data_IF_106102798556
#
_entry.id   IF_106102798556
#
_cell.length_a   1.000
_cell.length_b   1.000
_cell.length_c   1.000
_cell.angle_alpha   90.00
_cell.angle_beta   90.00
_cell.angle_gamma   90.00
#
_symmetry.space_group_name_H-M   'P 1'
#
loop_
_entity.id
_entity.type
_entity.pdbx_description
1 polymer ?
#
# COMPACT_ATOMS: atom_id res chain seq x y z
N UNK A 1 -17.52 -15.10 50.62
CA UNK A 1 -16.80 -13.78 49.53
C UNK A 1 -16.83 -14.60 47.69
N UNK A 2 -17.55 -14.65 46.88
CA UNK A 2 -17.62 -15.05 45.63
C UNK A 2 -16.68 -14.41 44.74
N UNK A 3 -15.34 -14.26 44.52
CA UNK A 3 -14.84 -13.43 43.65
C UNK A 3 -14.94 -14.23 41.72
N UNK A 4 -16.26 -13.91 41.11
CA UNK A 4 -16.36 -13.87 39.75
C UNK A 4 -15.43 -13.49 38.97
N UNK A 5 -14.27 -13.94 38.69
CA UNK A 5 -13.13 -13.37 37.41
C UNK A 5 -13.86 -13.83 36.33
N UNK A 6 -14.01 -12.76 35.40
CA UNK A 6 -14.72 -13.29 34.40
C UNK A 6 -13.17 -12.70 34.04
N UNK A 7 -12.83 -13.73 33.12
CA UNK A 7 -12.03 -13.82 31.76
C UNK A 7 -12.70 -13.17 30.50
N UNK A 8 -12.38 -11.87 30.30
CA UNK A 8 -12.47 -11.30 29.25
C UNK A 8 -12.10 -11.61 28.02
N UNK A 9 -11.74 -12.79 27.33
CA UNK A 9 -11.17 -13.34 25.95
C UNK A 9 -11.79 -12.24 25.50
N UNK A 10 -11.33 -10.71 25.18
CA UNK A 10 -11.10 -9.85 24.20
C UNK A 10 -10.30 -10.78 22.61
N UNK A 11 -11.13 -11.57 22.11
CA UNK A 11 -11.10 -12.04 20.56
C UNK A 11 -10.02 -11.08 19.82
N UNK A 12 -9.10 -10.05 20.43
CA UNK A 12 -8.19 -9.66 19.18
C UNK A 12 -8.49 -10.41 17.82
N UNK A 13 -9.31 -9.58 16.96
CA UNK A 13 -8.90 -10.35 15.46
C UNK A 13 -7.34 -9.80 14.98
N UNK A 14 -6.62 -10.94 15.19
CA UNK A 14 -5.23 -10.71 14.89
C UNK A 14 -5.37 -10.33 13.17
N UNK A 15 -5.27 -9.36 12.88
CA UNK A 15 -5.45 -8.68 11.56
C UNK A 15 -4.14 -9.55 11.15
N UNK A 16 -4.10 -10.04 10.04
CA UNK A 16 -2.13 -10.74 9.77
C UNK A 16 -1.98 -9.20 8.54
N UNK A 17 -0.77 -8.89 8.88
CA UNK A 17 -0.10 -8.21 8.00
C UNK A 17 0.79 -8.60 7.25
N UNK A 18 0.66 -8.42 6.15
CA UNK A 18 1.56 -9.08 5.20
C UNK A 18 2.19 -8.34 4.66
N UNK A 19 3.95 -8.75 4.55
CA UNK A 19 4.85 -8.66 4.39
C UNK A 19 5.25 -8.61 2.38
N UNK A 20 5.70 -7.72 1.72
CA UNK A 20 6.01 -7.90 0.46
C UNK A 20 7.54 -7.53 0.15
N UNK A 21 8.61 -8.04 -0.21
CA UNK A 21 9.37 -7.22 -0.70
C UNK A 21 9.17 -6.89 -2.31
N UNK A 22 9.31 -5.47 -2.51
CA UNK A 22 9.54 -4.67 -3.84
C UNK A 22 10.78 -4.31 -4.66
N UNK A 23 10.80 -4.48 -5.79
CA UNK A 23 11.67 -3.76 -6.68
C UNK A 23 11.42 -3.59 -7.91
N UNK A 24 12.01 -2.31 -7.70
CA UNK A 24 11.88 -1.12 -9.15
C UNK A 24 12.82 -1.70 -10.22
N UNK A 25 11.46 -1.40 -11.29
CA UNK A 25 12.39 -2.24 -12.37
C UNK A 25 12.56 -1.21 -13.68
N UNK A 26 11.53 -0.25 -13.48
CA UNK A 26 11.50 1.22 -14.82
C UNK A 26 11.07 2.58 -13.98
N UNK A 27 11.27 3.24 -14.35
CA UNK A 27 11.17 4.93 -13.89
C UNK A 27 11.03 5.32 -15.25
N UNK A 28 9.88 6.18 -14.78
CA UNK A 28 9.22 7.63 -16.06
C UNK A 28 9.68 9.03 -15.25
N UNK A 29 10.27 9.70 -16.38
CA UNK A 29 10.71 10.77 -15.82
C UNK A 29 12.03 11.47 -15.23
N UNK A 30 12.45 10.12 -14.53
CA UNK A 30 13.69 10.44 -13.82
C UNK A 30 14.66 10.56 -14.73
N UNK A 31 14.53 10.55 -16.09
CA UNK A 31 16.19 10.93 -16.86
C UNK A 31 16.04 12.79 -16.90
N UNK A 32 14.74 13.77 -16.77
CA UNK A 32 15.20 15.04 -16.27
C UNK A 32 15.65 15.17 -14.94
N UNK A 33 16.39 14.23 -13.74
CA UNK A 33 17.26 14.14 -12.27
C UNK A 33 18.72 14.46 -13.05
N UNK A 34 18.80 13.29 -14.00
CA UNK A 34 20.37 12.74 -14.25
C UNK A 34 20.19 11.74 -15.21
N UNK A 35 21.32 11.56 -16.34
CA UNK A 35 21.57 10.14 -16.61
C UNK A 35 21.36 8.70 -16.13
N UNK A 36 22.32 9.01 -14.77
CA UNK A 36 22.44 7.96 -13.73
C UNK A 36 21.18 7.77 -12.73
N UNK A 37 20.23 7.03 -13.36
CA UNK A 37 19.20 6.25 -12.81
C UNK A 37 19.41 5.35 -11.65
N UNK A 38 20.53 4.63 -11.90
CA UNK A 38 20.46 3.77 -10.33
C UNK A 38 21.40 4.32 -9.29
N UNK A 39 21.80 5.55 -9.22
CA UNK A 39 22.55 6.78 -8.52
C UNK A 39 21.38 7.15 -7.57
N UNK A 40 20.11 7.65 -8.51
CA UNK A 40 19.08 8.23 -8.02
C UNK A 40 18.07 7.48 -7.54
N UNK A 41 18.39 5.78 -7.62
CA UNK A 41 17.44 5.00 -6.66
C UNK A 41 18.17 4.58 -5.60
N UNK A 42 19.97 4.23 -5.95
CA UNK A 42 20.33 4.48 -4.68
C UNK A 42 20.39 5.26 -3.77
N UNK A 43 20.25 6.61 -4.02
CA UNK A 43 20.29 7.48 -2.95
C UNK A 43 18.85 7.91 -2.24
N UNK A 44 17.54 7.74 -2.94
CA UNK A 44 16.12 7.11 -2.42
C UNK A 44 15.68 6.37 -1.63
N UNK A 45 16.95 5.13 -1.96
CA UNK A 45 16.54 3.90 -1.56
C UNK A 45 15.38 2.89 -1.57
N UNK A 46 14.75 3.05 -3.10
CA UNK A 46 14.04 2.60 -3.39
C UNK A 46 14.28 1.71 -4.48
N UNK A 47 15.45 1.47 -4.84
CA UNK A 47 15.74 0.60 -5.55
C UNK A 47 14.83 -1.34 -5.49
N UNK A 48 15.11 -1.37 -3.95
CA UNK A 48 14.95 -2.65 -3.39
C UNK A 48 13.92 -1.70 -2.43
N UNK A 49 13.13 -2.09 -1.39
CA UNK A 49 12.67 -2.00 -0.79
C UNK A 49 11.19 -2.98 -0.01
N UNK A 50 10.83 -2.70 1.26
CA UNK A 50 9.79 -3.46 1.78
C UNK A 50 8.36 -2.61 1.70
N UNK A 51 6.62 -3.43 1.55
CA UNK A 51 5.29 -2.87 1.76
C UNK A 51 5.45 -3.35 3.01
N UNK A 52 4.54 -2.76 3.80
CA UNK A 52 3.83 -3.51 4.98
C UNK A 52 2.01 -3.23 4.66
N UNK A 53 1.35 -4.32 4.50
CA UNK A 53 -0.09 -3.86 4.31
C UNK A 53 -0.77 -4.99 5.33
N UNK A 54 -1.74 -3.72 6.09
CA UNK A 54 -2.41 -3.80 7.34
C UNK A 54 -3.26 -4.62 7.21
N UNK A 55 -4.17 -5.42 5.91
CA UNK A 55 -4.93 -5.69 5.27
C UNK A 55 -4.87 -6.38 4.14
N UNK A 56 -4.71 -7.09 3.53
CA UNK A 56 -4.91 -7.92 2.49
C UNK A 56 -6.06 -7.87 1.85
N UNK A 57 -6.34 -8.16 0.64
CA UNK A 57 -8.28 -8.41 -0.60
C UNK A 57 -8.41 -9.85 0.01
N UNK A 58 -7.53 -10.84 -0.09
CA UNK A 58 -8.14 -12.14 0.24
C UNK A 58 -8.96 -12.16 2.50
N UNK A 59 -8.36 -11.20 2.74
CA UNK A 59 -8.97 -11.11 4.11
C UNK A 59 -10.36 -10.59 3.40
N UNK A 60 -10.27 -9.09 3.34
CA UNK A 60 -11.33 -8.50 3.23
C UNK A 60 -12.30 -9.20 2.17
N UNK A 61 -12.04 -9.63 1.59
CA UNK A 61 -13.52 -10.44 0.59
C UNK A 61 -13.79 -11.60 1.58
N UNK A 62 -13.07 -12.62 2.04
CA UNK A 62 -13.37 -13.61 3.20
C UNK A 62 -14.60 -12.84 3.99
N UNK A 63 -13.96 -11.58 4.92
CA UNK A 63 -15.11 -11.11 5.54
C UNK A 63 -16.40 -10.51 4.97
N UNK A 64 -16.61 -9.72 3.87
CA UNK A 64 -17.12 -9.43 2.76
C UNK A 64 -18.36 -10.26 3.03
N UNK A 65 -17.85 -11.95 2.51
CA UNK A 65 -18.26 -13.40 1.98
C UNK A 65 -18.86 -13.81 3.02
N UNK A 66 -18.79 -13.89 4.33
CA UNK A 66 -18.96 -14.22 5.34
C UNK A 66 -20.32 -13.46 5.67
N UNK A 67 -20.22 -12.22 5.88
CA UNK A 67 -21.47 -11.14 6.50
C UNK A 67 -22.26 -11.16 4.74
N UNK A 68 -22.06 -11.62 3.89
CA UNK A 68 -23.10 -11.46 2.80
C UNK A 68 -23.61 -13.00 2.54
N UNK A 69 -23.31 -13.87 3.67
CA UNK A 69 -24.25 -15.36 3.92
C UNK A 69 -24.95 -15.22 5.37
N UNK A 70 -24.59 -14.24 5.99
CA UNK A 70 -25.04 -14.28 7.08
C UNK A 70 -26.56 -13.56 7.40
N UNK A 71 -26.64 -12.68 6.53
CA UNK A 71 -27.41 -11.13 6.89
C UNK A 71 -28.18 -11.38 5.95
N UNK A 72 -29.52 -11.65 5.73
CA UNK A 72 -30.80 -11.64 4.78
C UNK A 72 -31.19 -10.15 4.14
N UNK A 73 -30.50 -9.09 4.99
CA UNK A 73 -30.29 -7.70 4.24
C UNK A 73 -28.86 -6.84 4.07
N UNK A 74 -28.25 -7.65 3.55
CA UNK A 74 -26.61 -7.98 3.03
C UNK A 74 -26.58 -6.56 2.23
N UNK A 75 -26.24 -5.40 2.73
CA UNK A 75 -25.36 -4.11 1.70
C UNK A 75 -23.86 -4.52 1.94
N UNK A 76 -23.31 -4.53 1.08
CA UNK A 76 -21.66 -4.52 0.46
C UNK A 76 -21.01 -3.23 0.71
N UNK A 77 -19.74 -3.09 1.29
CA UNK A 77 -18.75 -2.12 1.37
C UNK A 77 -18.56 -2.11 -0.09
N UNK A 78 -17.91 -1.23 -0.39
CA UNK A 78 -17.67 -0.92 -1.91
C UNK A 78 -16.57 0.06 -1.80
N UNK A 79 -16.19 0.19 -0.60
CA UNK A 79 -15.21 1.36 -0.27
C UNK A 79 -13.98 0.82 0.47
N UNK A 80 -13.01 0.29 0.73
CA UNK A 80 -12.49 -0.48 1.75
C UNK A 80 -11.31 0.32 1.95
N UNK A 81 -10.85 0.84 3.34
CA UNK A 81 -9.51 1.64 3.49
C UNK A 81 -8.29 0.71 3.90
N UNK A 82 -7.65 0.81 3.61
CA UNK A 82 -6.33 -0.24 3.96
C UNK A 82 -5.54 0.67 4.31
N UNK A 83 -3.85 0.44 4.86
CA UNK A 83 -2.74 1.53 5.22
C UNK A 83 -1.67 0.29 4.51
N UNK A 84 -0.82 1.35 3.55
CA UNK A 84 0.07 0.77 3.19
C UNK A 84 1.49 1.60 3.40
N UNK A 85 2.49 0.60 4.50
CA UNK A 85 3.76 1.33 4.99
C UNK A 85 4.91 1.11 3.65
N UNK A 86 5.49 1.68 3.08
CA UNK A 86 6.64 1.56 2.35
C UNK A 86 8.33 1.85 3.32
N UNK A 87 8.56 1.08 3.13
CA UNK A 87 9.70 1.07 3.93
C UNK A 87 11.01 0.51 3.16
N UNK A 88 11.86 2.16 3.12
CA UNK A 88 12.51 2.17 2.79
C UNK A 88 14.37 0.97 2.94
N UNK A 89 14.87 1.06 2.39
CA UNK A 89 16.37 -0.10 2.35
C UNK A 89 16.88 0.72 3.47
N UNK A 90 16.67 2.09 3.70
CA UNK A 90 17.72 2.75 4.53
C UNK A 90 16.31 2.50 6.44
N UNK A 91 15.53 1.56 6.16
CA UNK A 91 14.27 1.74 7.17
C UNK A 91 13.48 2.74 7.56
N UNK A 92 13.56 4.01 6.97
CA UNK A 92 12.89 4.90 6.70
C UNK A 92 11.77 4.52 6.47
N UNK A 93 10.26 4.73 7.08
CA UNK A 93 8.84 4.10 6.62
C UNK A 93 8.21 5.28 5.81
N UNK A 94 7.42 5.55 4.46
CA UNK A 94 6.48 6.32 4.49
C UNK A 94 4.90 5.44 4.39
N UNK A 95 4.23 6.34 5.32
CA UNK A 95 3.10 5.80 5.09
C UNK A 95 2.13 6.47 4.45
N UNK A 96 1.37 5.42 3.82
CA UNK A 96 0.35 5.67 2.62
C UNK A 96 -1.47 5.38 3.36
N UNK A 97 -2.26 6.08 2.93
CA UNK A 97 -3.52 5.80 3.25
C UNK A 97 -4.33 5.37 1.75
N UNK A 98 -4.82 4.14 1.97
CA UNK A 98 -4.80 4.08 0.27
C UNK A 98 -6.43 3.30 0.89
N UNK A 99 -7.37 3.17 -0.66
CA UNK A 99 -8.65 2.97 -0.97
C UNK A 99 -8.48 1.62 -1.93
N UNK A 100 -9.44 0.42 -1.68
CA UNK A 100 -9.93 -0.15 -2.77
C UNK A 100 -11.17 -0.07 -2.91
N UNK A 101 -11.42 0.24 -4.08
CA UNK A 101 -12.99 0.11 -4.64
C UNK A 101 -13.29 -1.60 -4.70
N UNK A 102 -14.22 -2.19 -4.39
CA UNK A 102 -14.47 -3.49 -4.33
C UNK A 102 -15.82 -3.88 -4.29
N UNK A 103 -16.83 -4.25 -5.06
CA UNK A 103 -18.15 -4.82 -4.55
C UNK A 103 -18.18 -6.26 -4.97
N UNK A 104 -18.40 -6.94 -3.81
CA UNK A 104 -18.33 -8.33 -3.87
C UNK A 104 -19.12 -8.93 -4.94
N UNK A 105 -20.08 -8.34 -5.10
CA UNK A 105 -21.47 -9.01 -6.01
C UNK A 105 -20.51 -8.65 -7.75
N UNK A 106 -20.10 -7.83 -8.17
CA UNK A 106 -19.65 -7.85 -9.26
C UNK A 106 -18.15 -7.66 -9.60
N UNK A 107 -17.32 -7.54 -8.75
CA UNK A 107 -15.97 -7.37 -8.70
C UNK A 107 -15.34 -8.42 -8.78
N UNK A 108 -14.14 -9.09 -9.36
CA UNK A 108 -12.95 -9.76 -9.19
C UNK A 108 -12.26 -9.76 -8.08
N UNK A 109 -12.03 -9.76 -7.24
CA UNK A 109 -10.99 -10.10 -5.81
C UNK A 109 -9.35 -9.18 -6.69
N UNK A 110 -9.35 -9.97 -8.02
CA UNK A 110 -7.75 -9.64 -8.73
C UNK A 110 -8.17 -8.67 -9.74
N UNK A 111 -9.44 -8.16 -9.41
CA UNK A 111 -10.00 -6.61 -10.19
C UNK A 111 -9.11 -5.11 -9.17
N UNK A 112 -8.78 -4.04 -9.85
CA UNK A 112 -8.71 -2.74 -9.03
C UNK A 112 -7.68 -3.13 -8.17
N UNK A 113 -7.00 -1.82 -8.33
CA UNK A 113 -5.80 -1.75 -7.43
C UNK A 113 -5.77 -0.93 -6.16
N UNK A 114 -4.82 -1.08 -5.00
CA UNK A 114 -4.77 -0.36 -3.91
C UNK A 114 -4.75 1.36 -4.79
N UNK A 115 -5.87 1.65 -3.91
CA UNK A 115 -4.68 3.69 -4.45
C UNK A 115 -4.88 4.37 -3.44
N UNK A 116 -3.36 4.64 -3.41
CA UNK A 116 -3.32 5.32 -2.33
C UNK A 116 -2.28 6.38 -2.52
N UNK A 117 -2.39 7.59 -0.92
CA UNK A 117 -1.86 9.11 -1.32
C UNK A 117 -1.34 8.77 0.11
N UNK A 118 -0.04 9.70 -0.09
CA UNK A 118 0.72 9.90 1.10
C UNK A 118 0.52 10.55 2.15
N UNK A 119 0.76 10.18 3.31
CA UNK A 119 0.36 10.58 4.56
C UNK A 119 1.39 11.85 5.46
N UNK A 120 1.63 12.36 6.52
CA UNK A 120 0.27 13.34 6.33
C UNK A 120 -0.01 14.23 4.94
N UNK A 121 1.03 14.26 4.23
CA UNK A 121 1.46 14.68 2.58
C UNK A 121 0.76 14.18 1.48
N UNK A 122 -0.21 14.67 0.64
CA UNK A 122 -0.84 14.09 -0.25
C UNK A 122 0.23 14.37 -1.65
N UNK A 123 1.59 14.49 -1.64
CA UNK A 123 2.46 14.49 -2.38
C UNK A 123 3.18 13.56 -2.78
N UNK A 124 2.66 12.42 -3.02
CA UNK A 124 3.20 10.73 -3.04
C UNK A 124 2.15 10.30 -3.22
N UNK A 125 1.83 9.69 -4.56
CA UNK A 125 1.01 8.23 -5.13
C UNK A 125 1.68 6.71 -5.18
N UNK A 126 0.71 6.09 -4.94
CA UNK A 126 1.14 4.88 -5.32
C UNK A 126 -0.56 3.72 -5.19
N UNK A 127 0.20 3.01 -6.28
CA UNK A 127 -0.81 2.11 -6.89
C UNK A 127 0.06 0.88 -6.47
N UNK A 128 -1.12 -0.32 -6.21
CA UNK A 128 -0.38 -1.94 -5.63
C UNK A 128 -1.78 -2.79 -6.76
N UNK A 129 -1.33 -3.77 -7.58
CA UNK A 129 -2.41 -4.25 -8.19
C UNK A 129 -2.80 -5.60 -7.62
N UNK A 130 -2.74 -6.96 -8.05
CA UNK A 130 -3.24 -7.85 -7.30
C UNK A 130 -2.12 -8.81 -7.69
N UNK A 131 -1.33 -8.76 -8.43
CA UNK A 131 -0.28 -9.30 -9.18
C UNK A 131 0.76 -8.72 -8.43
N UNK A 132 0.88 -7.90 -7.75
CA UNK A 132 2.07 -7.15 -7.20
C UNK A 132 2.78 -6.22 -7.94
N UNK A 133 2.10 -6.09 -8.33
CA UNK A 133 2.75 -4.85 -9.75
C UNK A 133 2.39 -3.21 -9.00
N UNK A 134 3.55 -2.38 -8.81
CA UNK A 134 3.23 -1.04 -8.23
C UNK A 134 3.88 -0.38 -8.82
N UNK A 135 3.08 1.61 -9.01
CA UNK A 135 3.92 2.21 -9.54
C UNK A 135 3.54 3.39 -8.24
N UNK A 136 5.03 4.00 -7.79
CA UNK A 136 4.97 5.06 -6.68
C UNK A 136 5.76 6.20 -7.18
N UNK A 137 4.89 7.38 -7.42
CA UNK A 137 5.07 8.49 -7.81
C UNK A 137 5.43 9.36 -6.89
N UNK A 138 6.41 10.38 -6.64
CA UNK A 138 6.55 11.78 -6.26
C UNK A 138 7.38 12.68 -6.87
N UNK A 139 7.78 13.72 -6.30
CA UNK A 139 8.44 14.61 -6.74
C UNK A 139 10.34 14.43 -7.02
N UNK A 140 10.31 13.50 -5.87
CA UNK A 140 11.51 13.21 -5.21
C UNK A 140 12.02 14.19 -4.72
N UNK A 141 11.85 15.71 -4.34
CA UNK A 141 12.50 16.71 -3.78
C UNK A 141 13.60 16.40 -2.77
N UNK A 142 13.34 15.20 -1.76
CA UNK A 142 14.76 15.03 -1.05
C UNK A 142 16.28 14.49 -1.70
N UNK A 143 15.96 14.02 -3.06
CA UNK A 143 17.31 14.34 -3.90
C UNK A 143 17.76 15.48 -4.21
N UNK A 144 16.86 16.76 -4.43
CA UNK A 144 17.41 17.88 -4.80
C UNK A 144 16.81 19.26 -3.90
N UNK A 145 17.48 19.18 -3.16
CA UNK A 145 17.21 20.29 -2.00
C UNK A 145 17.33 21.71 -2.89
N UNK A 146 17.82 21.30 -3.79
CA UNK A 146 18.64 23.16 -4.29
C UNK A 146 17.89 23.46 -5.35
N UNK A 147 17.06 22.40 -6.08
CA UNK A 147 15.76 23.11 -7.78
C UNK A 147 14.59 23.42 -7.19
N UNK A 148 14.46 24.60 -7.92
CA UNK A 148 13.14 25.23 -8.15
C UNK A 148 12.14 24.39 -8.29
N UNK A 149 11.03 24.11 -7.34
CA UNK A 149 9.83 23.63 -7.26
C UNK A 149 9.21 23.39 -8.95
N UNK A 150 9.92 21.61 -9.14
CA UNK A 150 9.15 21.02 -10.28
C UNK A 150 7.89 20.02 -9.49
N UNK A 151 6.91 20.89 -10.37
CA UNK A 151 5.55 20.17 -9.78
C UNK A 151 5.23 18.72 -10.38
N UNK A 152 6.10 18.27 -11.16
CA UNK A 152 6.10 17.49 -12.19
C UNK A 152 6.44 16.19 -10.89
N UNK A 153 5.49 14.94 -11.43
CA UNK A 153 6.08 13.70 -10.61
C UNK A 153 6.69 12.49 -11.27
N UNK A 154 7.60 11.98 -10.86
CA UNK A 154 7.95 11.04 -11.08
C UNK A 154 7.56 9.68 -10.88
N UNK A 155 7.98 8.63 -11.57
CA UNK A 155 6.98 7.35 -11.15
C UNK A 155 8.08 5.98 -11.39
N UNK A 156 8.66 6.02 -10.22
CA UNK A 156 8.99 3.93 -10.18
C UNK A 156 7.98 2.73 -10.49
N UNK A 157 8.23 2.48 -11.34
CA UNK A 157 7.22 0.58 -11.74
C UNK A 157 8.44 -0.10 -11.38
N UNK A 158 7.48 -1.24 -10.50
CA UNK A 158 8.26 -2.38 -10.61
C UNK A 158 7.36 -3.85 -9.95
N UNK A 159 7.82 -4.17 -9.10
CA UNK A 159 7.13 -5.72 -8.61
C UNK A 159 7.79 -5.80 -7.62
N UNK A 160 6.34 -6.44 -6.22
CA UNK A 160 6.29 -6.53 -4.84
C UNK A 160 5.72 -8.45 -4.91
N UNK A 161 6.74 -8.87 -3.98
CA UNK A 161 6.56 -10.49 -4.14
C UNK A 161 6.11 -10.92 -2.42
N UNK A 162 5.56 -12.15 -2.39
CA UNK A 162 5.40 -12.30 -0.80
C UNK A 162 7.18 -13.08 -0.82
N UNK A 163 7.64 -12.94 0.34
CA UNK A 163 8.75 -14.26 0.77
C UNK A 163 8.37 -15.39 0.93
#
# INVERSE_FOLDING_TARGET
MKIFIFFLCFCFSISAEDFLECNTEKHIGLNFFGKDYEKILDYLKLKKFEIKISRNREEIYKQEKLRSNSSKNYFPNTSHFIEIVLIKSSGYAIPMHCSWIFDIRVSNIKEKDFNCVGHPNNDRVFSLNYNGNFMYSSKFDEYFKKRKDTKTLHSLIGKCKKN
#
